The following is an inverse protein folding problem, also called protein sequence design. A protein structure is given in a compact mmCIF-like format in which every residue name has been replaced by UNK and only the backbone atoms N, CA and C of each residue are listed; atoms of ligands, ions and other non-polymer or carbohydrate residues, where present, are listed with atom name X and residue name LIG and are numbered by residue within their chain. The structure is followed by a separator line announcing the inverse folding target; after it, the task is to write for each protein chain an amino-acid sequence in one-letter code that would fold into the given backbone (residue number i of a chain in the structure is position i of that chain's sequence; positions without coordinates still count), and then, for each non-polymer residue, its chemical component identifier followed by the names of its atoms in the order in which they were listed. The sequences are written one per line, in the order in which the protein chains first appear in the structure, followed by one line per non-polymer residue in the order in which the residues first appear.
data_IF_883920192380
#
_entry.id   IF_883920192380
#
_cell.length_a   1.000
_cell.length_b   1.000
_cell.length_c   1.000
_cell.angle_alpha   90.00
_cell.angle_beta   90.00
_cell.angle_gamma   90.00
#
_symmetry.space_group_name_H-M   'P 1'
#
loop_
_entity.id
_entity.type
_entity.pdbx_description
1 polymer ?
#
# COMPACT_ATOMS: atom_id res chain seq x y z
N UNK A 1 8.58 -10.04 -7.95
CA UNK A 1 8.05 -8.43 -7.40
C UNK A 1 6.68 -8.49 -6.41
N UNK A 2 7.56 -7.41 -5.60
CA UNK A 2 6.49 -7.49 -4.39
C UNK A 2 4.89 -7.01 -4.82
N UNK A 3 4.76 -6.42 -5.59
CA UNK A 3 2.96 -6.35 -6.09
C UNK A 3 2.50 -7.58 -6.81
N UNK A 4 2.88 -8.57 -7.70
CA UNK A 4 2.51 -10.00 -8.01
C UNK A 4 2.56 -10.55 -7.06
N UNK A 5 3.26 -10.83 -6.37
CA UNK A 5 3.32 -11.53 -4.88
C UNK A 5 2.08 -11.05 -3.97
N UNK A 6 2.12 -10.00 -4.15
CA UNK A 6 0.47 -9.81 -3.29
C UNK A 6 -0.76 -9.82 -3.42
N UNK A 7 -0.67 -10.08 -5.08
CA UNK A 7 -1.79 -10.47 -5.84
C UNK A 7 -2.03 -11.68 -5.58
N UNK A 8 -0.99 -12.64 -5.99
CA UNK A 8 -0.77 -14.19 -5.65
C UNK A 8 -1.46 -14.59 -3.88
N UNK A 9 -0.82 -13.93 -3.24
CA UNK A 9 -0.90 -14.59 -2.03
C UNK A 9 -2.56 -14.14 -1.47
N UNK A 10 -3.14 -12.73 -2.19
CA UNK A 10 -4.45 -12.33 -1.75
C UNK A 10 -5.50 -13.47 -1.92
N UNK A 11 -5.13 -13.89 -2.99
CA UNK A 11 -6.15 -14.94 -3.62
C UNK A 11 -6.56 -15.62 -2.36
N UNK A 12 -8.12 -16.24 -2.33
CA UNK A 12 -8.79 -16.67 -1.12
C UNK A 12 -8.13 -15.98 0.48
N UNK A 13 -7.97 -14.82 0.52
CA UNK A 13 -7.66 -14.29 1.55
C UNK A 13 -8.97 -14.62 2.69
N UNK A 14 -10.04 -14.51 2.39
CA UNK A 14 -11.34 -14.52 3.90
C UNK A 14 -11.16 -15.45 4.58
N UNK A 15 -10.13 -16.94 3.85
CA UNK A 15 -10.33 -17.74 4.32
C UNK A 15 -8.95 -18.04 4.90
N UNK A 16 -7.75 -17.44 4.01
CA UNK A 16 -6.56 -17.77 4.87
C UNK A 16 -6.49 -16.82 6.19
N UNK A 17 -7.40 -15.52 6.23
CA UNK A 17 -7.56 -14.70 7.71
C UNK A 17 -8.22 -15.45 8.56
N UNK A 18 -9.64 -16.16 8.49
CA UNK A 18 -10.07 -17.28 9.09
C UNK A 18 -9.18 -17.81 10.19
N UNK A 19 -7.95 -18.43 9.42
CA UNK A 19 -6.84 -19.58 9.91
C UNK A 19 -5.89 -18.85 10.31
N UNK A 20 -5.24 -17.44 10.30
CA UNK A 20 -4.59 -16.77 11.24
C UNK A 20 -4.76 -15.17 10.94
N UNK A 21 -5.20 -15.08 11.93
CA UNK A 21 -5.74 -13.29 12.13
C UNK A 21 -4.65 -12.38 11.52
N UNK A 22 -3.32 -12.63 11.68
CA UNK A 22 -2.34 -12.44 11.84
C UNK A 22 -1.70 -12.02 9.85
N UNK A 23 -2.72 -12.88 9.21
CA UNK A 23 -2.62 -13.14 7.84
C UNK A 23 -1.94 -11.95 7.27
N UNK A 24 -2.46 -10.41 6.88
CA UNK A 24 -1.80 -9.61 5.92
C UNK A 24 -1.29 -9.12 6.88
N UNK A 25 -0.69 -9.00 8.17
CA UNK A 25 0.47 -8.51 8.93
C UNK A 25 2.08 -9.59 8.48
N UNK A 26 1.43 -10.50 8.46
CA UNK A 26 2.63 -11.29 7.99
C UNK A 26 3.32 -11.34 6.41
N UNK A 27 2.39 -11.31 6.04
CA UNK A 27 2.24 -11.11 3.83
C UNK A 27 3.40 -9.90 3.96
N UNK A 28 2.38 -8.71 4.47
CA UNK A 28 3.69 -7.74 4.57
C UNK A 28 4.65 -7.85 4.57
N UNK A 29 5.18 -7.95 6.01
CA UNK A 29 6.73 -8.37 6.72
C UNK A 29 7.25 -9.53 5.55
N UNK A 30 7.46 -10.54 4.98
CA UNK A 30 7.54 -11.44 4.29
C UNK A 30 7.44 -10.60 2.85
N UNK A 31 7.14 -10.25 2.54
CA UNK A 31 7.12 -9.19 1.05
C UNK A 31 8.12 -8.28 1.34
N UNK A 32 8.67 -7.53 2.38
CA UNK A 32 9.32 -7.08 2.30
C UNK A 32 10.67 -7.15 2.89
N UNK A 33 10.49 -8.52 3.55
CA UNK A 33 11.91 -9.25 4.46
C UNK A 33 12.67 -9.40 2.99
N UNK A 34 14.50 -9.45 3.24
CA UNK A 34 15.15 -9.26 2.44
C UNK A 34 15.31 -8.60 1.31
N UNK A 35 14.61 -7.42 0.98
CA UNK A 35 14.14 -6.58 -0.32
C UNK A 35 15.26 -5.93 -0.10
N UNK A 36 15.72 -5.13 -1.15
CA UNK A 36 17.44 -4.05 -1.25
C UNK A 36 15.88 -3.07 -1.13
N UNK A 37 16.84 -1.76 -0.90
CA UNK A 37 15.94 -0.33 -0.53
C UNK A 37 15.52 0.09 -2.31
N UNK A 38 16.53 -0.52 -3.32
CA UNK A 38 16.07 -0.34 -4.73
C UNK A 38 14.88 -1.17 -5.45
N UNK A 39 14.72 -2.17 -4.93
CA UNK A 39 13.58 -3.28 -5.04
C UNK A 39 12.14 -2.35 -4.75
N UNK A 40 12.31 -2.35 -3.31
CA UNK A 40 11.43 -1.44 -2.50
C UNK A 40 10.93 -0.14 -3.56
N UNK A 41 12.05 0.53 -3.32
CA UNK A 41 11.61 2.21 -4.60
C UNK A 41 10.53 1.66 -5.39
N UNK A 42 11.54 1.23 -6.26
CA UNK A 42 10.63 0.30 -7.90
C UNK A 42 9.24 -0.37 -7.84
N UNK A 43 8.81 -0.78 -6.27
CA UNK A 43 7.63 -1.28 -5.81
C UNK A 43 6.64 -0.46 -6.06
N UNK A 44 7.20 0.66 -5.74
CA UNK A 44 5.85 2.02 -5.55
C UNK A 44 5.01 2.33 -6.31
N UNK A 45 5.58 1.89 -7.39
CA UNK A 45 4.43 2.04 -8.78
C UNK A 45 3.63 1.26 -9.22
N UNK A 46 4.28 0.06 -8.93
CA UNK A 46 3.36 -1.22 -9.00
C UNK A 46 2.06 -1.34 -7.78
N UNK A 47 2.50 -0.94 -6.62
CA UNK A 47 1.46 -1.13 -5.74
C UNK A 47 0.28 0.14 -5.83
N UNK A 48 0.71 1.20 -6.32
CA UNK A 48 -0.08 2.23 -6.20
C UNK A 48 -1.23 1.99 -7.30
N UNK A 49 -0.56 1.11 -8.29
CA UNK A 49 -1.57 0.50 -9.79
C UNK A 49 -2.58 -0.35 -8.98
N UNK A 50 -1.31 -1.22 -8.38
CA UNK A 50 -2.68 -2.68 -7.28
C UNK A 50 -3.77 -1.31 -6.27
N UNK A 51 -3.62 -0.89 -5.50
CA UNK A 51 -4.36 0.01 -4.75
C UNK A 51 -5.36 0.47 -5.94
N UNK A 52 -4.99 1.03 -7.05
CA UNK A 52 -6.51 1.82 -7.49
C UNK A 52 -7.27 1.02 -8.65
N UNK A 53 -6.54 -0.69 -8.49
CA UNK A 53 -7.44 -1.64 -9.31
C UNK A 53 -8.26 -2.28 -8.30
N UNK A 54 -7.93 -2.38 -7.00
CA UNK A 54 -8.80 -2.97 -6.01
C UNK A 54 -9.81 -2.24 -6.08
N UNK A 55 -11.54 -3.49 -5.44
CA UNK A 55 -12.53 -2.67 -5.61
C UNK A 55 -12.92 -3.35 -4.24
N UNK A 56 -12.74 -4.38 -3.82
CA UNK A 56 -12.74 -4.56 -2.51
C UNK A 56 -11.90 -3.76 -0.76
N UNK A 57 -13.28 -3.70 -0.32
CA UNK A 57 -13.07 -2.26 0.84
C UNK A 57 -11.88 -3.11 1.77
N UNK A 58 -11.68 -3.85 2.02
CA UNK A 58 -10.88 -4.57 2.99
C UNK A 58 -9.26 -4.78 1.77
N UNK A 59 -8.97 -5.26 1.20
CA UNK A 59 -8.51 -5.29 -0.11
C UNK A 59 -7.49 -3.54 -0.28
N UNK A 60 -8.34 -2.87 -0.50
CA UNK A 60 -7.85 -1.16 -0.29
C UNK A 60 -6.93 -0.97 0.77
N UNK A 61 -7.58 -0.96 1.75
CA UNK A 61 -7.30 -0.97 2.95
C UNK A 61 -5.51 -1.87 2.87
N UNK A 62 -6.00 -2.98 2.74
CA UNK A 62 -4.52 -3.96 2.94
C UNK A 62 -3.45 -3.43 2.20
N UNK A 63 -3.80 -2.66 0.94
CA UNK A 63 -3.01 -3.33 0.07
C UNK A 63 -2.41 -1.17 -0.13
N UNK A 64 -3.12 -0.45 1.02
CA UNK A 64 -2.71 0.69 0.68
C UNK A 64 -1.69 1.05 2.04
N UNK A 65 -2.08 -0.07 3.05
CA UNK A 65 -0.97 -0.62 3.98
C UNK A 65 0.31 -0.50 3.35
N UNK A 66 0.33 -1.59 2.48
CA UNK A 66 1.47 -1.94 1.87
C UNK A 66 2.27 -1.05 1.25
N UNK A 67 1.52 0.35 0.70
CA UNK A 67 2.42 1.41 0.11
C UNK A 67 2.90 1.87 1.24
N UNK A 68 2.49 2.38 2.25
CA UNK A 68 3.04 2.96 3.52
C UNK A 68 4.12 2.36 3.80
N UNK A 69 3.94 0.89 3.81
CA UNK A 69 4.89 0.08 4.84
C UNK A 69 6.61 0.06 3.74
N UNK A 70 6.15 0.47 2.33
CA UNK A 70 7.16 0.31 1.56
C UNK A 70 7.92 1.89 1.56
N UNK A 71 7.23 3.22 2.57
CA UNK A 71 8.02 3.96 2.58
C UNK A 71 8.80 3.95 3.81
N UNK A 72 8.25 3.79 4.54
CA UNK A 72 8.57 3.88 5.96
C UNK A 72 10.10 2.70 5.93
N UNK A 73 9.83 1.44 5.20
CA UNK A 73 11.27 0.57 5.11
C UNK A 73 12.52 1.14 4.27
N UNK A 74 11.83 1.89 3.20
CA UNK A 74 12.71 2.95 2.27
C UNK A 74 12.95 4.87 3.88
N UNK A 75 12.29 4.93 4.66
CA UNK A 75 12.52 6.17 5.36
C UNK A 75 12.63 7.17 4.41
N UNK A 76 12.06 7.56 3.51
CA UNK A 76 11.87 8.84 2.15
C UNK A 76 10.91 9.69 2.33
N UNK A 77 10.76 10.75 2.13
CA UNK A 77 9.28 11.56 1.63
C UNK A 77 9.29 11.51 -0.11
N UNK A 78 10.39 11.01 -0.68
CA UNK A 78 10.41 11.31 -2.13
C UNK A 78 9.43 10.74 -2.68
N UNK A 79 8.13 11.37 -3.47
CA UNK A 79 7.82 10.98 -3.81
C UNK A 79 8.02 10.43 -5.60
N UNK A 80 7.49 9.22 -5.61
CA UNK A 80 7.67 8.73 -7.22
C UNK A 80 7.06 9.72 -8.69
N UNK A 81 7.45 9.54 -9.32
CA UNK A 81 6.74 10.51 -10.55
C UNK A 81 5.39 9.91 -10.88
N UNK A 82 5.16 8.39 -10.71
CA UNK A 82 3.76 8.14 -11.18
C UNK A 82 3.19 8.58 -9.52
N UNK A 83 3.43 8.31 -8.56
CA UNK A 83 2.68 8.84 -7.30
C UNK A 83 2.22 10.37 -7.25
N UNK A 84 3.11 10.82 -7.84
CA UNK A 84 2.57 12.64 -7.59
C UNK A 84 1.67 12.73 -8.83
N UNK A 85 1.71 12.03 -10.17
CA UNK A 85 0.81 12.04 -11.22
C UNK A 85 -0.72 11.57 -10.68
N UNK A 86 -0.36 10.30 -10.50
CA UNK A 86 -1.54 9.67 -9.94
C UNK A 86 -2.21 10.08 -8.37
N UNK A 87 -1.61 10.89 -7.70
CA UNK A 87 -1.60 11.23 -6.03
C UNK A 87 -3.53 11.45 -6.25
N UNK A 88 -3.96 12.64 -7.30
CA UNK A 88 -5.33 12.79 -6.55
C UNK A 88 -6.06 11.62 -7.26
N UNK A 89 -6.09 10.76 -8.07
CA UNK A 89 -6.70 9.54 -8.60
C UNK A 89 -6.79 8.62 -6.82
N UNK A 90 -5.36 8.37 -6.61
CA UNK A 90 -5.07 7.32 -5.75
C UNK A 90 -6.00 7.79 -4.32
N UNK A 91 -6.18 9.51 -3.82
CA UNK A 91 -6.69 9.91 -3.21
C UNK A 91 -8.02 9.49 -3.08
N UNK A 92 -9.09 9.85 -4.36
CA UNK A 92 -10.08 9.77 -4.23
C UNK A 92 -11.13 8.36 -4.07
N UNK A 93 -9.82 7.51 -5.14
CA UNK A 93 -10.09 6.12 -4.70
C UNK A 93 -9.90 5.63 -3.16
N UNK A 94 -9.32 5.63 -2.77
CA UNK A 94 -9.25 5.12 -1.02
C UNK A 94 -9.82 5.71 -0.26
N UNK A 95 -10.35 6.95 -0.22
CA UNK A 95 -11.13 8.42 0.85
C UNK A 95 -12.62 7.58 0.22
N UNK A 96 -12.96 7.10 -0.57
CA UNK A 96 -14.10 6.72 -1.52
C UNK A 96 -14.80 5.05 -0.33
N UNK A 97 -14.17 4.90 0.25
CA UNK A 97 -14.62 4.08 0.75
C UNK A 97 -14.91 4.04 2.12
N UNK A 98 -14.38 4.56 3.02
CA UNK A 98 -15.18 5.21 4.41
C UNK A 98 -14.44 5.80 5.17
N UNK A 99 -14.63 6.44 5.99
CA UNK A 99 -13.84 7.21 7.11
C UNK A 99 -12.66 6.48 7.67
N UNK A 100 -12.60 5.23 8.00
CA UNK A 100 -10.65 4.35 8.24
C UNK A 100 -10.08 4.81 7.06
N UNK A 101 -10.66 4.43 5.82
CA UNK A 101 -9.54 5.22 4.44
C UNK A 101 -9.17 6.06 4.28
N UNK A 102 -10.29 7.16 4.94
CA UNK A 102 -10.05 8.61 4.61
C UNK A 102 -9.25 9.09 5.73
N UNK A 103 -9.02 8.41 7.06
CA UNK A 103 -7.71 8.58 8.34
C UNK A 103 -6.92 7.70 7.96
N UNK A 104 -6.59 6.41 7.28
CA UNK A 104 -5.26 6.17 6.58
C UNK A 104 -4.69 7.00 5.52
N UNK A 105 -5.41 7.52 4.80
CA UNK A 105 -5.03 8.29 4.15
C UNK A 105 -4.14 9.43 4.31
N UNK A 106 -5.05 10.17 5.23
CA UNK A 106 -4.61 11.52 6.05
C UNK A 106 -3.30 11.54 6.48
N UNK A 107 -3.25 10.17 7.11
CA UNK A 107 -1.83 10.02 7.87
C UNK A 107 -0.97 9.40 6.74
N UNK A 108 -1.10 9.28 5.96
CA UNK A 108 0.01 9.25 4.37
C UNK A 108 0.43 10.45 3.86
N UNK A 109 -0.62 11.30 4.18
CA UNK A 109 -0.24 12.34 3.75
C UNK A 109 0.77 13.12 4.58
N UNK A 110 0.40 13.05 5.55
CA UNK A 110 1.55 13.71 6.64
C UNK A 110 2.77 13.10 6.83
N UNK A 111 3.07 11.95 6.28
CA UNK A 111 4.48 11.43 6.39
C UNK A 111 5.22 12.35 5.05
N UNK A 112 4.41 12.83 4.18
CA UNK A 112 5.23 13.52 3.32
C UNK A 112 5.48 15.04 4.03
N UNK A 113 5.03 15.41 4.84
CA UNK A 113 4.67 16.80 5.97
C UNK A 113 4.68 17.73 4.69
N UNK A 114 5.01 19.02 4.98
CA UNK A 114 4.73 19.95 4.53
C UNK A 114 5.60 20.30 3.36
N UNK A 115 6.41 19.21 2.98
CA UNK A 115 7.43 19.18 1.68
C UNK A 115 6.51 19.61 0.71
N UNK A 116 5.85 18.95 0.50
CA UNK A 116 4.49 18.72 -0.58
C UNK A 116 3.26 19.06 -0.47
N UNK A 117 2.72 20.42 0.23
CA UNK A 117 1.47 20.82 0.04
C UNK A 117 2.20 22.11 -1.19
#
# INVERSE_FOLDING_TARGET
MIADEFKEKIIDWQEKLQVNEWFFSDLREDLLRDKTNKEVFFAIDEVVELIIEQKDTNLVYESFLLLFELYRKLDTTERTEKLNTDWNILKNHVCSYSDIHKHQFREFERWFGSKWK
#
